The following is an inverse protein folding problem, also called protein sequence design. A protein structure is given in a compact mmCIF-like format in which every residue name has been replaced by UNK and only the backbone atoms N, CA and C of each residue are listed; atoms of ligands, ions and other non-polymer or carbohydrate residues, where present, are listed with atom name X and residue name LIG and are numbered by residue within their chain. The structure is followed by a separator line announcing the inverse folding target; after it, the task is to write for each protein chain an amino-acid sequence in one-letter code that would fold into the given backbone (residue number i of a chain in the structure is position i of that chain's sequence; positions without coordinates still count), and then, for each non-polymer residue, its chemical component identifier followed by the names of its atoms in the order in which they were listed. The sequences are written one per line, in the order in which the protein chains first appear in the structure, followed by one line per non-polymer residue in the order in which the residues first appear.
data_IF_523050410078
#
_entry.id   IF_523050410078
#
_cell.length_a   1.000
_cell.length_b   1.000
_cell.length_c   1.000
_cell.angle_alpha   90.00
_cell.angle_beta   90.00
_cell.angle_gamma   90.00
#
_symmetry.space_group_name_H-M   'P 1'
#
loop_
_entity.id
_entity.type
_entity.pdbx_description
1 polymer ?
#
# COMPACT_ATOMS: atom_id res chain seq x y z
N UNK A 1 -4.08 -9.14 31.54
CA UNK A 1 -3.54 -8.27 30.96
C UNK A 1 -2.78 -8.23 29.46
N UNK A 2 -3.26 -7.45 28.36
CA UNK A 2 -2.78 -8.16 27.10
C UNK A 2 -1.88 -6.79 26.78
N UNK A 3 -0.45 -7.78 26.15
CA UNK A 3 0.41 -6.92 25.66
C UNK A 3 0.10 -6.72 24.41
N UNK A 4 0.36 -5.32 24.12
CA UNK A 4 -0.08 -4.87 22.53
C UNK A 4 1.48 -4.36 21.89
N UNK A 5 1.73 -4.88 20.99
CA UNK A 5 3.30 -4.56 20.44
C UNK A 5 3.13 -4.42 18.76
N UNK A 6 4.09 -3.31 18.41
CA UNK A 6 3.87 -3.47 17.10
C UNK A 6 5.12 -3.47 16.44
N UNK A 7 5.20 -4.78 15.49
CA UNK A 7 6.19 -5.72 14.89
C UNK A 7 6.91 -4.91 14.16
N UNK A 8 6.54 -4.08 13.46
CA UNK A 8 7.25 -3.25 12.06
C UNK A 8 8.15 -2.23 13.21
N UNK A 9 9.26 -1.89 12.67
CA UNK A 9 9.86 -0.74 13.83
C UNK A 9 9.45 0.70 12.81
N UNK A 10 9.61 1.67 13.92
CA UNK A 10 9.12 3.12 13.22
C UNK A 10 9.33 3.97 14.54
N UNK A 11 9.56 5.52 13.73
CA UNK A 11 9.18 6.57 14.27
C UNK A 11 7.91 6.53 15.49
N UNK A 12 7.36 7.08 16.85
CA UNK A 12 6.55 7.76 17.39
C UNK A 12 6.19 8.82 17.40
N UNK A 13 4.87 8.73 16.21
CA UNK A 13 4.81 10.04 16.16
C UNK A 13 3.75 10.80 17.33
N UNK A 14 2.80 9.79 18.19
CA UNK A 14 1.85 10.44 19.13
C UNK A 14 1.74 8.85 20.34
N UNK A 15 1.66 9.80 21.41
CA UNK A 15 0.85 8.56 21.95
C UNK A 15 -0.16 9.66 22.65
N UNK A 16 -1.28 8.45 22.77
CA UNK A 16 -2.58 8.99 23.35
C UNK A 16 -3.31 8.40 24.56
N UNK A 17 -2.49 7.79 25.21
CA UNK A 17 -2.84 7.10 26.61
C UNK A 17 -1.39 7.57 27.43
N UNK A 18 -1.76 7.50 28.86
CA UNK A 18 -1.16 7.68 29.55
C UNK A 18 -1.44 6.31 31.24
N UNK A 19 -0.42 6.08 32.00
CA UNK A 19 -0.45 5.02 32.72
C UNK A 19 -1.57 5.26 33.77
N UNK A 20 -2.89 3.93 34.02
CA UNK A 20 -3.66 3.93 34.61
C UNK A 20 -5.05 4.19 33.73
N UNK A 21 -4.97 4.30 32.16
CA UNK A 21 -6.30 4.94 31.70
C UNK A 21 -6.88 3.33 31.30
N UNK A 22 -8.50 3.94 31.66
CA UNK A 22 -8.96 2.94 30.70
C UNK A 22 -9.29 2.78 29.29
N UNK A 23 -9.43 1.81 28.58
CA UNK A 23 -9.71 2.35 27.17
C UNK A 23 -10.55 1.37 26.27
N UNK A 24 -11.15 1.34 25.19
CA UNK A 24 -12.11 1.14 24.58
C UNK A 24 -11.38 0.06 23.52
N UNK A 25 -11.73 -1.02 23.23
CA UNK A 25 -11.47 -1.62 22.11
C UNK A 25 -11.75 -0.66 20.79
N UNK A 26 -10.39 -0.25 19.98
CA UNK A 26 -10.72 0.39 18.67
C UNK A 26 -9.64 1.60 18.91
N UNK A 27 -9.63 1.76 20.34
CA UNK A 27 -8.84 3.02 20.31
C UNK A 27 -8.06 3.40 20.10
N UNK A 28 -7.40 4.37 19.47
CA UNK A 28 -5.73 5.03 19.01
C UNK A 28 -5.07 4.92 20.27
N UNK A 29 -4.18 4.21 20.51
CA UNK A 29 -3.16 4.23 21.77
C UNK A 29 -1.59 5.06 21.23
N UNK A 30 -1.41 4.22 20.43
CA UNK A 30 -0.03 5.61 20.09
C UNK A 30 -0.11 5.46 18.40
N UNK A 31 0.39 6.64 18.11
CA UNK A 31 0.51 6.58 16.10
C UNK A 31 2.25 6.54 16.09
N UNK A 32 2.53 5.31 14.97
CA UNK A 32 4.00 5.08 14.64
C UNK A 32 3.95 5.79 13.26
N UNK A 33 4.54 6.40 13.00
CA UNK A 33 5.62 6.86 11.39
C UNK A 33 6.10 5.63 11.25
N UNK A 34 6.09 4.92 10.30
CA UNK A 34 6.31 4.05 10.01
C UNK A 34 7.81 4.48 8.80
N UNK A 35 9.06 3.99 9.16
CA UNK A 35 10.35 4.23 8.22
C UNK A 35 9.80 4.32 6.36
N UNK A 36 9.58 4.91 5.97
CA UNK A 36 9.42 5.49 4.19
C UNK A 36 9.77 3.73 3.77
N UNK A 37 9.26 2.75 3.61
CA UNK A 37 8.87 1.84 3.23
C UNK A 37 9.50 2.05 2.11
N UNK A 38 11.09 1.48 1.96
CA UNK A 38 11.74 1.90 0.57
C UNK A 38 10.75 1.26 -0.83
N UNK A 39 10.11 0.68 -0.83
CA UNK A 39 8.76 0.85 -1.42
C UNK A 39 8.18 2.19 -2.34
N UNK A 40 8.78 2.89 -2.68
CA UNK A 40 8.19 4.07 -3.73
C UNK A 40 7.01 3.59 -4.24
N UNK A 41 5.82 3.91 -4.33
CA UNK A 41 4.24 3.65 -4.80
C UNK A 41 4.68 3.87 -5.77
N UNK A 42 5.00 5.01 -6.48
CA UNK A 42 4.40 5.48 -7.86
C UNK A 42 5.73 4.53 -8.89
N UNK A 43 6.60 4.14 -8.19
CA UNK A 43 7.70 2.72 -8.93
C UNK A 43 6.61 1.92 -9.34
N UNK A 44 5.77 1.08 -8.24
CA UNK A 44 5.48 -0.20 -8.06
C UNK A 44 4.04 0.13 -9.22
N UNK A 45 3.20 1.46 -9.06
CA UNK A 45 2.75 1.51 -10.12
C UNK A 45 3.08 1.63 -11.15
N UNK A 46 4.11 2.17 -11.99
CA UNK A 46 4.76 2.47 -13.09
C UNK A 46 5.24 1.45 -13.49
N UNK A 47 5.39 -0.02 -13.02
CA UNK A 47 5.80 -1.21 -13.62
C UNK A 47 5.01 -2.46 -13.67
N UNK A 48 3.93 -2.06 -13.00
CA UNK A 48 2.70 -2.40 -12.55
C UNK A 48 1.84 -1.85 -13.92
N UNK A 49 1.39 -0.87 -14.42
CA UNK A 49 0.89 -0.46 -15.55
C UNK A 49 1.97 -0.77 -16.78
N UNK A 50 2.87 -0.92 -16.97
CA UNK A 50 4.22 -1.30 -18.06
C UNK A 50 3.63 -2.97 -18.62
N UNK A 51 3.32 -4.33 -17.09
CA UNK A 51 3.35 -5.25 -17.11
C UNK A 51 1.35 -5.40 -17.77
N UNK A 52 0.54 -4.38 -17.41
CA UNK A 52 -0.59 -4.44 -17.88
C UNK A 52 -0.93 -3.87 -19.39
N UNK A 53 -0.17 -3.20 -20.28
CA UNK A 53 0.15 -2.69 -21.32
C UNK A 53 0.61 -4.15 -22.05
N UNK A 54 1.90 -4.37 -21.58
CA UNK A 54 2.55 -5.91 -22.41
C UNK A 54 1.26 -7.38 -22.44
N UNK A 55 0.73 -7.10 -20.69
CA UNK A 55 -0.36 -8.31 -21.17
C UNK A 55 -1.51 -8.01 -22.40
N UNK A 56 -1.94 -6.73 -22.15
CA UNK A 56 -3.27 -6.59 -23.28
C UNK A 56 -2.51 -6.98 -24.85
N UNK A 57 -1.23 -6.38 -25.11
CA UNK A 57 -0.97 -6.64 -26.31
C UNK A 57 -0.72 -7.87 -26.33
N UNK A 58 0.04 -8.58 -25.98
CA UNK A 58 0.24 -10.15 -26.08
C UNK A 58 -1.26 -10.60 -26.23
N UNK A 59 -1.79 -10.78 -25.19
CA UNK A 59 -3.37 -11.44 -25.37
C UNK A 59 -4.34 -11.18 -26.37
N UNK A 60 -4.11 -9.87 -27.20
CA UNK A 60 -4.74 -9.40 -28.72
C UNK A 60 -4.00 -10.27 -29.64
N UNK A 61 -2.66 -10.01 -29.61
CA UNK A 61 -2.03 -10.87 -30.73
C UNK A 61 -1.81 -12.24 -30.74
N UNK A 62 -2.48 -12.64 -29.35
CA UNK A 62 -2.41 -14.53 -29.83
C UNK A 62 -3.57 -15.00 -30.04
N UNK A 63 -4.99 -13.62 -30.41
CA UNK A 63 -6.51 -14.12 -30.49
C UNK A 63 -6.74 -12.88 -31.73
N UNK A 64 -5.09 -12.78 -32.34
CA UNK A 64 -5.28 -12.10 -33.44
C UNK A 64 -6.71 -11.02 -33.86
N UNK A 65 -6.51 -10.33 -32.74
CA UNK A 65 -7.38 -9.29 -31.90
C UNK A 65 -6.68 -7.76 -31.80
N UNK A 66 -7.41 -6.44 -31.43
CA UNK A 66 -6.49 -5.37 -31.08
C UNK A 66 -6.26 -5.26 -29.71
N UNK A 67 -5.46 -4.82 -28.91
CA UNK A 67 -5.70 -4.56 -27.92
C UNK A 67 -6.41 -3.57 -27.55
N UNK A 68 -6.93 -4.04 -26.23
CA UNK A 68 -7.86 -2.87 -25.26
C UNK A 68 -6.84 -2.45 -24.44
N UNK A 69 -6.25 -1.42 -24.56
CA UNK A 69 -5.51 -0.43 -23.29
C UNK A 69 -5.96 -0.07 -21.89
N UNK A 70 -5.34 -0.49 -21.33
CA UNK A 70 -5.90 -0.72 -19.42
C UNK A 70 -6.55 1.05 -19.39
N UNK A 71 -7.25 1.53 -18.64
CA UNK A 71 -7.49 2.90 -18.93
C UNK A 71 -6.78 3.74 -17.77
N UNK A 72 -6.80 3.18 -16.93
CA UNK A 72 -6.18 3.41 -15.80
C UNK A 72 -4.15 3.58 -15.86
N UNK A 73 -3.58 3.22 -17.24
CA UNK A 73 -2.47 2.90 -17.50
C UNK A 73 -1.82 3.86 -18.74
N UNK A 74 -3.32 4.62 -19.24
CA UNK A 74 -3.45 5.20 -20.43
C UNK A 74 -3.47 7.10 -20.27
N UNK A 75 -3.93 7.46 -18.97
CA UNK A 75 -4.58 8.65 -18.87
C UNK A 75 -3.30 9.16 -18.48
N UNK A 76 -2.11 9.43 -18.18
CA UNK A 76 -1.12 10.20 -17.46
C UNK A 76 0.14 10.22 -19.03
#
# INVERSE_FOLDING_TARGET
MRQVAHLEGGLISGIFVRDGDFVAAGASLVQIELAPNDLNPEEIRGRLDGLLIVRARLTAESRDEKPVWPAESVAR
#
